data_IF_262129277583
#
_entry.id   IF_262129277583
#
_cell.length_a   1.000
_cell.length_b   1.000
_cell.length_c   1.000
_cell.angle_alpha   90.00
_cell.angle_beta   90.00
_cell.angle_gamma   90.00
#
_symmetry.space_group_name_H-M   'P 1'
#
loop_
_entity.id
_entity.type
_entity.pdbx_description
1 polymer ?
#
# COMPACT_ATOMS: atom_id res chain seq x y z
N UNK A 1 21.92 -13.53 14.19
CA UNK A 1 22.88 -13.54 12.50
C UNK A 1 23.92 -13.21 13.50
N UNK A 2 25.33 -14.09 12.90
CA UNK A 2 26.34 -13.18 13.07
C UNK A 2 27.44 -12.97 12.02
N UNK A 3 27.06 -11.55 12.44
CA UNK A 3 27.34 -10.73 11.24
C UNK A 3 28.90 -10.12 11.05
N UNK A 4 29.20 -10.47 13.23
CA UNK A 4 30.42 -9.54 13.76
C UNK A 4 31.55 -10.83 13.20
N UNK A 5 31.16 -12.04 13.22
CA UNK A 5 32.18 -13.53 13.11
C UNK A 5 32.39 -13.68 11.49
N UNK A 6 30.86 -13.43 11.17
CA UNK A 6 31.03 -14.42 9.48
C UNK A 6 30.92 -13.01 8.25
N UNK A 7 30.62 -11.24 8.54
CA UNK A 7 30.18 -10.50 7.80
C UNK A 7 29.36 -10.62 6.96
N UNK A 8 29.18 -10.30 5.71
CA UNK A 8 28.16 -10.39 4.75
C UNK A 8 27.34 -11.71 4.62
N UNK A 9 28.83 -12.47 4.80
CA UNK A 9 27.95 -14.11 4.73
C UNK A 9 26.58 -14.65 5.25
N UNK A 10 26.69 -13.93 7.00
CA UNK A 10 25.86 -14.23 7.58
C UNK A 10 24.40 -13.79 6.89
N UNK A 11 24.19 -12.70 6.40
CA UNK A 11 23.45 -11.81 6.21
C UNK A 11 22.67 -12.26 5.00
N UNK A 12 23.40 -12.99 3.92
CA UNK A 12 23.29 -13.50 2.68
C UNK A 12 21.95 -14.92 2.92
N UNK A 13 23.02 -15.57 3.76
CA UNK A 13 22.21 -16.87 4.42
C UNK A 13 20.88 -16.56 5.11
N UNK A 14 20.89 -15.30 6.01
CA UNK A 14 19.60 -15.03 6.84
C UNK A 14 18.51 -14.71 5.21
N UNK A 15 18.71 -14.32 4.35
CA UNK A 15 18.07 -13.54 3.28
C UNK A 15 18.20 -14.19 2.70
N UNK A 16 18.11 -15.42 2.34
CA UNK A 16 17.58 -16.50 1.75
C UNK A 16 16.44 -17.09 2.78
N UNK A 17 17.68 -17.61 3.81
CA UNK A 17 16.23 -18.55 4.64
C UNK A 17 15.07 -17.91 5.18
N UNK A 18 15.14 -16.54 5.69
CA UNK A 18 13.91 -15.69 6.05
C UNK A 18 13.12 -14.80 5.30
N UNK A 19 13.72 -15.00 3.73
CA UNK A 19 12.84 -14.39 2.38
C UNK A 19 13.07 -13.06 2.56
N UNK A 20 14.09 -12.44 3.07
CA UNK A 20 13.85 -10.57 3.50
C UNK A 20 13.79 -10.17 1.97
N UNK A 21 14.41 -10.62 0.85
CA UNK A 21 14.64 -10.22 -0.29
C UNK A 21 15.42 -8.72 -0.69
N UNK A 22 16.26 -8.45 0.37
CA UNK A 22 17.54 -7.51 0.46
C UNK A 22 18.44 -7.45 -0.51
N UNK A 23 18.25 -6.11 -1.50
CA UNK A 23 19.66 -6.03 -2.07
C UNK A 23 21.00 -6.06 -1.80
N UNK A 24 21.84 -5.94 -2.25
CA UNK A 24 23.67 -5.97 -2.34
C UNK A 24 23.71 -4.99 -1.15
N UNK A 25 23.31 -3.47 -1.43
CA UNK A 25 23.32 -2.10 -1.04
C UNK A 25 22.90 -2.12 0.24
N UNK A 26 21.75 -2.65 0.34
CA UNK A 26 20.72 -2.97 1.59
C UNK A 26 21.16 -4.33 2.89
N UNK A 27 22.18 -5.14 2.40
CA UNK A 27 23.13 -5.94 2.96
C UNK A 27 24.23 -5.12 3.27
N UNK A 28 24.93 -4.92 2.60
CA UNK A 28 25.94 -3.89 2.73
C UNK A 28 25.63 -2.94 3.86
N UNK A 29 24.69 -1.83 3.79
CA UNK A 29 24.27 -1.12 5.05
C UNK A 29 23.75 -1.51 6.50
N UNK A 30 23.36 -3.06 6.75
CA UNK A 30 23.36 -3.73 7.56
C UNK A 30 24.45 -4.32 8.45
N UNK A 31 25.20 -4.85 7.42
CA UNK A 31 26.90 -5.03 8.07
C UNK A 31 27.31 -4.27 8.62
N UNK A 32 27.90 -2.96 7.87
CA UNK A 32 28.22 -1.70 8.35
C UNK A 32 27.67 -1.14 9.65
N UNK A 33 26.15 -1.04 9.97
CA UNK A 33 25.30 -0.65 10.98
C UNK A 33 25.33 -1.59 12.74
N UNK A 34 25.63 -2.73 12.18
CA UNK A 34 26.00 -3.90 13.00
C UNK A 34 26.97 -3.73 13.91
N UNK A 35 28.13 -3.77 12.51
CA UNK A 35 29.32 -3.68 12.86
C UNK A 35 29.56 -2.68 13.91
N UNK A 36 29.11 -0.75 14.00
CA UNK A 36 29.45 -0.04 14.61
C UNK A 36 28.41 -0.43 15.62
N UNK A 37 27.33 -1.22 15.92
CA UNK A 37 26.60 -1.21 16.98
C UNK A 37 27.28 -2.08 18.17
N UNK A 38 28.73 -2.72 17.28
CA UNK A 38 29.53 -3.62 17.91
C UNK A 38 28.50 -5.02 18.45
N UNK A 39 27.29 -4.93 17.67
CA UNK A 39 26.44 -6.54 18.31
C UNK A 39 26.00 -7.30 17.14
N UNK A 40 25.77 -8.03 17.58
CA UNK A 40 25.11 -9.26 16.20
C UNK A 40 23.35 -8.66 15.58
N UNK A 41 22.96 -8.88 14.86
CA UNK A 41 21.27 -8.63 14.91
C UNK A 41 20.81 -10.17 14.97
N UNK A 42 19.34 -9.74 15.86
CA UNK A 42 18.37 -10.31 15.64
C UNK A 42 17.39 -10.66 14.20
N UNK A 43 17.01 -11.85 14.30
CA UNK A 43 16.12 -12.05 13.09
C UNK A 43 14.91 -11.12 12.94
N UNK A 44 14.37 -10.65 14.08
CA UNK A 44 13.51 -9.76 14.02
C UNK A 44 13.79 -8.12 13.37
N UNK A 45 14.92 -8.04 14.05
CA UNK A 45 15.51 -6.53 13.57
C UNK A 45 15.59 -6.96 12.17
N UNK A 46 16.12 -7.69 11.10
CA UNK A 46 15.91 -7.69 9.97
C UNK A 46 14.43 -8.12 9.08
N UNK A 47 14.19 -8.79 9.97
CA UNK A 47 12.72 -8.90 9.74
C UNK A 47 12.10 -7.35 9.31
N UNK A 48 11.81 -6.68 10.31
CA UNK A 48 11.16 -5.35 10.40
C UNK A 48 12.35 -4.61 9.42
N UNK A 49 13.44 -3.99 9.75
CA UNK A 49 13.90 -3.86 8.36
C UNK A 49 13.77 -3.97 6.58
N UNK A 50 13.54 -5.67 6.47
CA UNK A 50 13.31 -5.81 5.04
C UNK A 50 11.73 -5.34 4.58
N UNK A 51 10.66 -5.84 5.85
CA UNK A 51 9.81 -5.21 5.42
C UNK A 51 9.29 -3.57 5.08
N UNK A 52 9.97 -2.82 5.87
CA UNK A 52 9.98 -1.63 6.03
C UNK A 52 11.11 -0.75 4.59
N UNK A 53 11.57 -1.82 4.06
CA UNK A 53 12.32 -0.84 2.88
C UNK A 53 11.88 -1.53 1.62
N UNK A 54 11.07 -2.36 1.36
CA UNK A 54 10.70 -3.15 0.42
C UNK A 54 9.68 -2.40 -0.01
N UNK A 55 9.98 -2.63 -1.62
CA UNK A 55 9.17 -1.29 -3.00
C UNK A 55 7.85 -1.20 -2.54
N UNK A 56 6.99 -1.88 -2.04
CA UNK A 56 5.83 -2.12 -1.29
C UNK A 56 5.44 -0.78 -0.36
N UNK A 57 6.68 -1.01 0.51
CA UNK A 57 6.70 0.19 1.27
C UNK A 57 7.16 1.49 1.19
N UNK A 58 8.13 1.65 0.76
CA UNK A 58 9.04 2.45 0.63
C UNK A 58 8.65 2.91 -0.91
N UNK A 59 8.17 2.94 -2.07
CA UNK A 59 8.02 2.91 -3.24
C UNK A 59 9.05 3.98 -3.62
N UNK A 60 9.96 2.81 -3.68
CA UNK A 60 11.54 3.45 -4.53
C UNK A 60 11.32 3.98 -5.72
N UNK A 61 10.43 2.87 -7.27
CA UNK A 61 10.23 3.26 -8.22
C UNK A 61 9.69 4.67 -8.55
N UNK A 62 8.73 5.02 -7.49
CA UNK A 62 8.00 6.44 -7.16
C UNK A 62 8.69 7.61 -7.16
N UNK A 63 9.74 7.36 -6.23
CA UNK A 63 10.92 8.09 -5.79
C UNK A 63 11.96 8.33 -6.47
N UNK A 64 12.26 7.36 -7.26
CA UNK A 64 13.49 7.53 -7.96
C UNK A 64 13.66 8.52 -8.98
N UNK A 65 14.90 9.06 -9.12
CA UNK A 65 15.57 9.99 -10.54
C UNK A 65 14.94 9.00 -11.52
N UNK A 66 14.75 9.59 -12.88
CA UNK A 66 14.53 9.00 -14.50
C UNK A 66 15.45 9.38 -15.28
N UNK A 67 15.65 8.63 -15.99
CA UNK A 67 16.73 9.27 -17.46
C UNK A 67 15.98 8.44 -18.39
N UNK A 68 15.40 9.10 -19.65
CA UNK A 68 14.44 8.59 -20.68
C UNK A 68 15.34 9.28 -22.00
N UNK A 69 15.51 8.07 -22.65
CA UNK A 69 15.87 8.11 -24.18
C UNK A 69 17.71 9.11 -24.34
N UNK A 70 18.35 8.99 -22.63
CA UNK A 70 19.27 9.76 -22.61
C UNK A 70 19.49 10.85 -22.03
N UNK A 71 18.16 11.48 -21.73
CA UNK A 71 18.21 12.43 -21.06
C UNK A 71 17.43 12.10 -19.49
N UNK A 72 18.26 12.64 -18.63
CA UNK A 72 17.97 13.13 -17.05
C UNK A 72 16.32 13.90 -16.59
N UNK A 73 15.64 13.24 -16.25
CA UNK A 73 14.25 13.72 -15.87
C UNK A 73 14.05 14.78 -14.55
N UNK A 74 13.57 15.86 -14.36
CA UNK A 74 13.61 16.77 -13.81
C UNK A 74 13.22 16.18 -12.29
N UNK A 75 12.06 16.02 -12.20
CA UNK A 75 10.97 15.13 -11.64
C UNK A 75 10.87 13.59 -11.50
N UNK A 76 11.04 13.13 -10.10
CA UNK A 76 10.53 11.81 -9.97
C UNK A 76 8.94 11.30 -10.79
N UNK A 77 8.67 10.10 -10.79
CA UNK A 77 6.57 10.26 -10.42
C UNK A 77 6.10 10.47 -9.38
N UNK A 78 6.23 10.32 -7.90
CA UNK A 78 5.77 10.87 -7.39
C UNK A 78 5.80 12.85 -7.23
N UNK A 79 6.97 12.86 -7.69
CA UNK A 79 7.17 14.81 -8.22
C UNK A 79 6.39 15.10 -8.97
N UNK A 80 6.33 14.19 -9.75
CA UNK A 80 4.97 14.81 -10.82
C UNK A 80 3.72 14.89 -10.56
N UNK A 81 3.30 13.98 -9.83
CA UNK A 81 1.95 13.80 -8.89
C UNK A 81 1.80 14.91 -7.53
N UNK A 82 2.77 15.11 -7.31
CA UNK A 82 2.52 16.66 -6.28
C UNK A 82 2.62 17.97 -6.64
N UNK A 83 3.00 17.77 -8.38
CA UNK A 83 2.77 19.22 -8.88
C UNK A 83 1.23 19.58 -9.26
N UNK A 84 0.92 18.44 -9.47
CA UNK A 84 -0.82 18.75 -9.59
C UNK A 84 -1.54 19.47 -8.38
N UNK A 85 -0.63 19.02 -6.95
CA UNK A 85 -1.32 19.92 -5.87
C UNK A 85 -0.96 21.22 -6.17
N UNK A 86 0.22 21.49 -6.53
CA UNK A 86 0.98 23.12 -6.07
C UNK A 86 0.34 23.56 -7.08
N UNK A 87 -0.26 22.96 -8.46
CA UNK A 87 -0.55 24.15 -9.29
C UNK A 87 -2.07 24.30 -9.17
N UNK A 88 -2.69 23.40 -8.63
CA UNK A 88 -4.74 23.34 -8.53
C UNK A 88 -4.93 22.49 -7.23
N UNK A 89 -4.11 22.93 -6.09
CA UNK A 89 -4.44 22.32 -4.55
C UNK A 89 -5.97 23.20 -3.83
N UNK A 90 -6.09 23.86 -4.87
CA UNK A 90 -7.27 24.59 -4.39
C UNK A 90 -8.85 24.10 -3.25
N UNK A 91 -9.16 24.09 -2.36
CA UNK A 91 -9.69 23.57 -1.28
C UNK A 91 -8.99 22.33 -1.04
N UNK A 92 -7.89 21.97 -1.21
CA UNK A 92 -7.10 20.85 -0.54
C UNK A 92 -6.32 20.83 1.03
N UNK A 93 -7.15 20.48 2.10
CA UNK A 93 -6.67 20.34 3.13
C UNK A 93 -5.72 19.99 4.03
N UNK A 94 -5.31 18.34 3.38
CA UNK A 94 -4.13 17.69 3.17
C UNK A 94 -4.03 17.02 1.69
N UNK A 95 -2.45 16.46 1.88
CA UNK A 95 -3.04 15.73 0.55
C UNK A 95 -1.57 15.19 0.70
N UNK A 96 -0.71 13.90 0.63
CA UNK A 96 0.49 13.00 0.74
C UNK A 96 1.08 12.67 2.00
N UNK A 97 -0.18 13.12 3.08
CA UNK A 97 0.01 12.07 4.80
C UNK A 97 -1.39 11.68 4.39
N UNK A 98 -2.52 12.47 4.12
CA UNK A 98 -3.96 12.14 4.45
C UNK A 98 -4.92 13.23 3.24
N UNK A 99 -5.36 12.27 2.08
CA UNK A 99 -6.36 12.90 1.07
C UNK A 99 -7.30 14.07 1.36
N UNK A 100 -7.88 15.04 1.98
CA UNK A 100 -8.78 15.87 2.74
C UNK A 100 -8.91 16.78 1.22
N UNK A 101 -10.25 16.62 0.70
CA UNK A 101 -10.66 17.88 -0.51
C UNK A 101 -11.50 18.25 0.38
N UNK A 102 -11.88 19.44 0.61
CA UNK A 102 -12.89 20.29 1.00
C UNK A 102 -13.78 20.61 0.26
N UNK A 103 -14.80 20.01 -0.41
CA UNK A 103 -15.88 20.75 -0.05
C UNK A 103 -16.32 21.33 1.10
N UNK A 104 -16.57 22.35 1.24
CA UNK A 104 -16.82 22.94 2.75
C UNK A 104 -18.36 22.78 2.46
N UNK A 105 -18.99 21.61 2.22
CA UNK A 105 -20.46 21.12 3.23
C UNK A 105 -20.64 21.78 4.14
N UNK A 106 -21.47 22.75 4.51
CA UNK A 106 -22.04 23.08 5.78
C UNK A 106 -23.02 21.68 5.72
N UNK A 107 -23.42 21.44 6.82
CA UNK A 107 -24.74 20.56 7.02
C UNK A 107 -24.61 20.17 8.38
N UNK A 108 -26.21 19.41 8.74
CA UNK A 108 -26.45 18.98 9.95
C UNK A 108 -25.41 17.62 10.07
N UNK A 109 -24.51 17.30 10.85
CA UNK A 109 -24.16 16.25 10.91
C UNK A 109 -25.46 15.80 12.28
N UNK A 110 -25.34 14.40 11.57
CA UNK A 110 -26.71 13.46 12.93
C UNK A 110 -26.00 12.57 14.09
N UNK A 111 -25.63 12.72 15.32
CA UNK A 111 -25.10 11.99 16.05
C UNK A 111 -25.81 12.29 17.52
N UNK A 112 -25.49 11.31 18.68
CA UNK A 112 -26.30 11.66 19.81
C UNK A 112 -25.43 12.84 20.74
N UNK A 113 -26.05 13.74 20.97
CA UNK A 113 -25.18 14.75 21.80
C UNK A 113 -24.63 14.35 22.86
N UNK A 114 -23.37 14.94 23.30
CA UNK A 114 -22.52 14.47 24.35
C UNK A 114 -22.80 14.49 25.67
N UNK A 115 -24.16 15.61 25.95
CA UNK A 115 -24.26 15.64 27.43
C UNK A 115 -25.66 14.84 27.50
N UNK A 116 -26.59 14.65 26.88
CA UNK A 116 -27.99 14.13 26.87
C UNK A 116 -28.28 12.64 26.38
N UNK A 117 -27.21 12.04 25.37
CA UNK A 117 -27.61 11.44 24.28
C UNK A 117 -28.66 11.04 23.25
N UNK A 118 -29.05 12.34 22.78
CA UNK A 118 -30.51 12.39 22.48
C UNK A 118 -29.40 12.61 20.71
N UNK A 119 -30.39 12.46 20.08
CA UNK A 119 -29.67 12.22 18.92
C UNK A 119 -29.92 13.64 17.82
N UNK A 120 -29.60 14.66 17.21
CA UNK A 120 -29.58 15.83 16.71
C UNK A 120 -29.15 15.90 16.11
N UNK A 121 -29.28 16.90 14.82
CA UNK A 121 -28.47 17.26 13.82
C UNK A 121 -27.34 18.48 14.70
N UNK A 122 -26.39 18.29 14.58
CA UNK A 122 -24.71 19.58 14.54
C UNK A 122 -24.73 19.99 13.05
N UNK A 123 -24.72 21.36 13.35
CA UNK A 123 -24.34 22.13 12.53
C UNK A 123 -23.02 22.43 12.28
N UNK A 124 -22.08 22.00 11.56
CA UNK A 124 -20.76 21.96 11.24
C UNK A 124 -19.96 21.77 10.21
N UNK A 125 -18.57 21.91 9.68
CA UNK A 125 -17.94 21.72 8.58
C UNK A 125 -18.10 20.24 7.97
N UNK A 126 -18.59 19.89 7.13
CA UNK A 126 -18.35 18.34 6.57
C UNK A 126 -17.36 18.24 5.61
N UNK A 127 -16.18 17.54 6.11
CA UNK A 127 -15.03 17.28 4.92
C UNK A 127 -15.25 16.56 4.28
N UNK A 128 -14.62 16.05 2.91
CA UNK A 128 -14.16 14.75 2.32
C UNK A 128 -13.00 14.20 2.31
N UNK A 129 -12.88 12.93 2.67
CA UNK A 129 -11.82 12.06 2.72
C UNK A 129 -11.92 11.46 1.17
N UNK A 130 -10.69 10.88 0.44
CA UNK A 130 -10.93 9.77 -0.45
C UNK A 130 -9.73 8.86 -0.18
N UNK A 131 -9.58 7.88 -0.61
CA UNK A 131 -8.33 6.86 -0.39
C UNK A 131 -8.90 5.51 -1.36
N UNK A 132 -7.80 5.13 -2.01
CA UNK A 132 -8.23 4.03 -2.89
C UNK A 132 -6.53 2.60 -2.65
N UNK A 133 -7.18 1.77 -2.29
CA UNK A 133 -5.81 0.67 -2.46
C UNK A 133 -6.41 -0.61 -3.71
N UNK A 134 -5.10 -1.14 -3.30
CA UNK A 134 -5.50 -2.16 -4.33
C UNK A 134 -4.78 -3.62 -3.04
N UNK A 135 -5.39 -4.83 -3.61
CA UNK A 135 -4.76 -5.91 -3.37
C UNK A 135 -4.62 -7.03 -3.80
N UNK A 136 -3.17 -6.83 -4.65
CA UNK A 136 -3.70 -8.17 -6.56
C UNK A 136 -3.56 -9.32 -5.88
N UNK A 137 -2.09 -9.29 -5.24
CA UNK A 137 -1.26 -10.47 -5.36
C UNK A 137 -1.70 -11.37 -3.93
N UNK A 138 -2.24 -11.07 -2.88
CA UNK A 138 -3.18 -11.67 -2.16
C UNK A 138 -4.40 -12.10 -3.26
N UNK A 139 -5.37 -11.75 -3.44
CA UNK A 139 -6.45 -11.47 -4.05
C UNK A 139 -5.96 -12.78 -5.18
N UNK A 140 -5.15 -12.72 -5.96
CA UNK A 140 -4.73 -13.62 -6.90
C UNK A 140 -4.55 -14.84 -6.01
N UNK A 141 -4.55 -15.30 -5.17
CA UNK A 141 -4.02 -16.74 -4.68
C UNK A 141 -5.00 -16.86 -3.73
N UNK A 142 -5.91 -15.94 -2.85
CA UNK A 142 -6.93 -16.34 -2.28
C UNK A 142 -8.26 -15.04 -2.18
N UNK A 143 -8.87 -15.33 -3.33
CA UNK A 143 -9.97 -14.51 -3.76
C UNK A 143 -10.62 -13.89 -2.83
N UNK A 144 -11.48 -14.68 -2.10
CA UNK A 144 -11.88 -14.29 -1.24
C UNK A 144 -11.46 -13.22 -0.17
N UNK A 145 -10.57 -13.82 0.60
CA UNK A 145 -9.94 -13.51 1.54
C UNK A 145 -9.40 -12.22 1.30
N UNK A 146 -8.58 -11.66 0.14
CA UNK A 146 -8.03 -11.14 -0.34
C UNK A 146 -8.44 -10.04 -1.07
N UNK A 147 -9.70 -10.02 -0.99
CA UNK A 147 -10.71 -9.40 -1.36
C UNK A 147 -10.89 -8.43 -0.19
N UNK A 148 -11.55 -9.56 0.85
CA UNK A 148 -12.27 -9.29 2.06
C UNK A 148 -10.82 -7.89 3.01
N UNK A 149 -9.63 -8.70 2.82
CA UNK A 149 -8.33 -7.60 3.65
C UNK A 149 -8.46 -6.32 3.21
N UNK A 150 -8.88 -6.60 1.52
CA UNK A 150 -8.15 -5.30 1.16
C UNK A 150 -9.36 -4.22 1.30
N UNK A 151 -10.76 -4.31 1.15
CA UNK A 151 -11.69 -3.52 1.81
C UNK A 151 -11.49 -3.63 2.98
N UNK A 152 -11.03 -4.25 4.10
CA UNK A 152 -10.80 -4.07 5.35
C UNK A 152 -9.51 -3.23 5.70
N UNK A 153 -8.73 -3.11 4.78
CA UNK A 153 -7.64 -2.29 4.96
C UNK A 153 -7.51 -0.90 4.64
N UNK A 154 -8.42 -0.87 3.72
CA UNK A 154 -8.72 0.84 3.05
C UNK A 154 -10.01 1.39 4.43
N UNK A 155 -10.89 0.88 4.55
CA UNK A 155 -11.43 1.30 5.21
C UNK A 155 -11.14 1.59 6.81
N UNK A 156 -10.08 0.90 7.04
CA UNK A 156 -8.81 1.37 8.69
C UNK A 156 -8.49 2.20 8.35
N UNK A 157 -7.75 2.58 7.43
CA UNK A 157 -7.35 3.86 6.86
C UNK A 157 -7.93 4.73 6.83
N UNK A 158 -9.30 4.83 6.40
CA UNK A 158 -10.17 5.94 6.14
C UNK A 158 -10.77 6.57 7.86
N UNK A 159 -11.16 5.52 8.83
CA UNK A 159 -10.98 5.21 9.94
C UNK A 159 -9.91 5.87 11.07
N UNK A 160 -8.68 5.95 9.98
CA UNK A 160 -7.14 6.52 11.26
C UNK A 160 -7.21 7.99 10.51
N UNK A 161 -7.13 8.24 9.58
CA UNK A 161 -7.25 9.42 9.29
C UNK A 161 -7.45 11.14 10.26
N UNK A 162 -6.23 11.66 11.07
CA UNK A 162 -6.13 12.34 11.94
C UNK A 162 -6.66 12.39 13.17
N UNK A 163 -7.89 12.36 13.49
CA UNK A 163 -7.72 12.32 15.36
C UNK A 163 -9.11 11.03 15.37
N UNK A 164 -9.10 10.38 14.22
CA UNK A 164 -10.51 9.68 13.88
C UNK A 164 -11.13 10.21 12.56
N UNK A 165 -11.83 9.42 12.08
CA UNK A 165 -12.96 9.96 10.73
C UNK A 165 -14.23 8.35 10.79
N UNK A 166 -14.53 8.81 10.03
CA UNK A 166 -16.34 8.20 9.72
C UNK A 166 -16.19 7.63 7.85
N UNK A 167 -15.74 6.51 7.75
CA UNK A 167 -16.09 5.97 6.35
C UNK A 167 -17.41 6.09 5.91
N UNK A 168 -17.98 6.27 4.98
CA UNK A 168 -19.03 6.61 4.76
C UNK A 168 -19.51 6.06 2.94
N UNK A 169 -18.63 5.46 1.62
CA UNK A 169 -19.68 5.24 0.72
C UNK A 169 -17.86 4.33 -0.22
N UNK A 170 -17.91 3.03 -0.27
CA UNK A 170 -16.47 2.64 -1.32
C UNK A 170 -17.16 2.53 -2.28
N UNK A 171 -16.10 2.23 -3.43
CA UNK A 171 -15.89 1.67 -4.49
C UNK A 171 -15.45 0.56 -4.80
N UNK A 172 -15.57 -0.56 -5.60
CA UNK A 172 -14.49 -1.82 -6.20
C UNK A 172 -14.23 -1.68 -7.79
N UNK A 173 -13.48 -2.06 -7.90
CA UNK A 173 -13.15 -2.78 -9.41
C UNK A 173 -12.22 -3.81 -9.21
N UNK A 174 -12.38 -4.37 -10.09
CA UNK A 174 -12.19 -5.86 -10.78
C UNK A 174 -10.95 -5.95 -12.54
N UNK A 175 -9.70 -6.52 -12.56
CA UNK A 175 -9.55 -6.38 -13.90
C UNK A 175 -8.70 -7.89 -13.59
N UNK A 176 -9.06 -8.81 -14.73
CA UNK A 176 -8.87 -9.61 -14.56
C UNK A 176 -8.80 -10.45 -16.38
N UNK A 177 -8.16 -11.49 -16.08
CA UNK A 177 -8.01 -12.36 -17.71
C UNK A 177 -9.57 -12.71 -17.99
N UNK A 178 -9.33 -13.58 -19.64
CA UNK A 178 -10.99 -14.03 -19.93
C UNK A 178 -11.78 -14.87 -19.01
N UNK A 179 -13.20 -14.60 -18.54
CA UNK A 179 -14.01 -15.81 -17.71
C UNK A 179 -13.33 -17.09 -18.25
N UNK A 180 -13.93 -17.27 -19.26
CA UNK A 180 -14.03 -18.83 -20.10
C UNK A 180 -14.82 -19.91 -18.94
N UNK A 181 -15.88 -19.54 -19.24
CA UNK A 181 -17.24 -19.33 -18.18
C UNK A 181 -17.65 -20.92 -18.92
N UNK A 182 -17.65 -22.04 -18.11
CA UNK A 182 -17.88 -23.36 -18.88
C UNK A 182 -19.41 -23.57 -19.92
N UNK A 183 -19.51 -23.56 -21.18
CA UNK A 183 -20.52 -23.74 -21.96
C UNK A 183 -20.89 -22.67 -22.27
N UNK A 184 -19.94 -20.97 -21.97
CA UNK A 184 -20.65 -19.60 -22.52
C UNK A 184 -19.27 -19.57 -23.27
N UNK A 185 -18.49 -20.23 -23.83
CA UNK A 185 -17.15 -19.10 -24.72
C UNK A 185 -17.23 -18.61 -25.57
N UNK A 186 -16.75 -17.46 -25.79
CA UNK A 186 -16.91 -16.03 -26.63
C UNK A 186 -15.61 -16.12 -27.49
N UNK A 187 -15.70 -15.77 -28.70
CA UNK A 187 -15.06 -15.64 -30.01
C UNK A 187 -13.36 -15.59 -29.77
N UNK A 188 -13.20 -14.18 -28.87
CA UNK A 188 -12.10 -13.66 -28.54
C UNK A 188 -11.21 -14.50 -27.26
N UNK A 189 -11.81 -15.27 -26.62
CA UNK A 189 -11.16 -16.21 -25.67
C UNK A 189 -10.26 -17.42 -26.25
N UNK A 190 -8.93 -17.10 -25.89
CA UNK A 190 -8.16 -18.18 -26.44
C UNK A 190 -7.12 -18.68 -25.74
N UNK A 191 -7.57 -18.96 -23.97
CA UNK A 191 -7.41 -20.54 -23.12
C UNK A 191 -5.56 -20.55 -23.35
N UNK A 192 -4.81 -19.80 -22.77
CA UNK A 192 -3.38 -19.33 -22.19
C UNK A 192 -2.70 -20.43 -21.45
N UNK A 193 -3.82 -21.08 -20.18
CA UNK A 193 -3.34 -21.41 -19.44
C UNK A 193 -3.38 -20.78 -18.16
N UNK A 194 -3.10 -21.27 -16.68
CA UNK A 194 -2.89 -20.48 -15.95
C UNK A 194 -1.95 -21.40 -14.90
N UNK A 195 -0.95 -20.63 -13.67
CA UNK A 195 -0.67 -21.17 -12.94
C UNK A 195 -1.26 -22.06 -11.43
N UNK A 196 -0.64 -23.46 -11.64
CA UNK A 196 -1.53 -24.29 -10.35
C UNK A 196 -1.44 -23.97 -9.21
N UNK A 197 -0.79 -23.20 -8.73
CA UNK A 197 -1.01 -22.11 -7.45
C UNK A 197 -2.01 -21.24 -7.51
N UNK A 198 -2.40 -20.54 -8.21
CA UNK A 198 -3.83 -19.51 -8.61
C UNK A 198 -5.04 -20.78 -8.69
N UNK A 199 -4.55 -21.73 -9.48
CA UNK A 199 -6.12 -22.19 -10.29
C UNK A 199 -7.21 -22.97 -9.42
N UNK A 200 -6.20 -24.01 -7.72
CA UNK A 200 -6.88 -24.61 -7.24
C UNK A 200 -7.99 -23.72 -5.79
N UNK A 201 -7.99 -22.35 -5.76
CA UNK A 201 -9.17 -21.56 -5.20
C UNK A 201 -10.19 -20.91 -5.91
N UNK A 202 -9.98 -21.00 -7.21
CA UNK A 202 -11.23 -20.31 -8.44
C UNK A 202 -11.85 -21.04 -8.58
N UNK A 203 -11.92 -22.09 -8.32
CA UNK A 203 -13.14 -23.38 -9.04
C UNK A 203 -13.93 -24.01 -8.01
N UNK A 204 -14.10 -22.90 -6.86
CA UNK A 204 -15.32 -23.80 -6.16
C UNK A 204 -16.80 -22.88 -6.01
#
# INVERSE_FOLDING_TARGET
>A
MDVLGAGAEALFIANRELGLALTDDEMTYLVDAFTDLGRNPRDIELMMFAQANSEHCRHKIFNASWEVDGAEQAHSLFGMIRHTNEVGGDNVLSAYSIMRRSFRAHGGRFYPDEQDRVWRFHDEPIHLLMKVETHNHPTAISPFSGAGTGAGGEIRDEGAVGRGSRPKAGLVGFSVSHLEIPGQSRPWELNYGAPTASSRHCRS
#
